data_IF_854748832981
#
_entry.id   IF_854748832981
#
_cell.length_a   1.000
_cell.length_b   1.000
_cell.length_c   1.000
_cell.angle_alpha   90.00
_cell.angle_beta   90.00
_cell.angle_gamma   90.00
#
_symmetry.space_group_name_H-M   'P 1'
#
loop_
_entity.id
_entity.type
_entity.pdbx_description
1 polymer ?
#
# COMPACT_ATOMS: atom_id res chain seq x y z
N UNK A 1 -11.58 3.64 13.90
CA UNK A 1 -11.69 2.53 14.70
C UNK A 1 -11.00 1.54 15.00
N UNK A 2 -10.27 1.56 15.47
CA UNK A 2 -8.99 0.44 16.54
C UNK A 2 -9.21 -0.98 17.08
N UNK A 3 -8.81 -1.99 16.83
CA UNK A 3 -9.11 -3.40 17.29
C UNK A 3 -8.18 -3.42 18.86
N UNK A 4 -8.37 -4.39 19.38
CA UNK A 4 -7.72 -5.14 20.63
C UNK A 4 -6.28 -5.03 20.03
N UNK A 5 -5.47 -4.89 19.14
CA UNK A 5 -4.25 -4.73 18.45
C UNK A 5 -3.87 -3.22 18.39
N UNK A 6 -4.51 -2.56 18.77
CA UNK A 6 -4.44 -1.09 18.28
C UNK A 6 -4.22 -0.96 16.89
N UNK A 7 -5.17 -1.22 15.87
CA UNK A 7 -4.79 -1.42 14.53
C UNK A 7 -6.19 -0.52 14.10
N UNK A 8 -5.55 0.09 13.28
CA UNK A 8 -7.08 0.77 12.32
C UNK A 8 -7.72 -0.59 11.81
N UNK A 9 -8.86 -0.58 12.18
CA UNK A 9 -9.96 -1.52 11.39
C UNK A 9 -10.87 -0.83 10.88
N UNK A 10 -11.29 -0.39 9.78
CA UNK A 10 -12.71 0.05 8.80
C UNK A 10 -13.75 -0.77 8.57
N UNK A 11 -14.81 -0.59 9.52
CA UNK A 11 -15.98 -1.63 8.73
C UNK A 11 -15.88 -1.97 7.56
N UNK A 12 -16.16 -3.29 6.91
CA UNK A 12 -16.68 -3.44 5.63
C UNK A 12 -18.25 -3.48 6.30
N UNK A 13 -18.79 -2.48 5.17
CA UNK A 13 -20.22 -2.55 4.89
C UNK A 13 -20.51 -2.85 3.51
N UNK A 14 -21.89 -2.42 3.11
CA UNK A 14 -22.43 -2.43 1.66
C UNK A 14 -22.32 -1.49 1.31
N UNK A 15 -22.40 -0.41 2.02
CA UNK A 15 -21.37 1.23 1.42
C UNK A 15 -20.24 0.91 1.07
N UNK A 16 -19.82 0.42 1.99
CA UNK A 16 -17.62 0.58 1.52
C UNK A 16 -17.73 -0.43 0.16
N UNK A 17 -18.38 -1.59 0.11
CA UNK A 17 -18.46 -2.67 -0.99
C UNK A 17 -19.25 -1.56 -2.34
N UNK A 18 -19.76 -0.68 -2.36
CA UNK A 18 -20.94 -0.34 -3.38
C UNK A 18 -19.77 1.07 -4.09
N UNK A 19 -18.73 1.62 -2.80
CA UNK A 19 -17.69 2.61 -2.98
C UNK A 19 -16.54 2.11 -3.73
N UNK A 20 -16.59 0.81 -3.82
CA UNK A 20 -14.99 -0.06 -4.36
C UNK A 20 -15.52 -0.90 -5.78
N UNK A 21 -16.64 -0.86 -5.84
CA UNK A 21 -17.64 -2.19 -6.60
C UNK A 21 -17.18 -2.03 -8.17
N UNK A 22 -17.22 -0.33 -8.45
CA UNK A 22 -16.38 -0.06 -10.14
C UNK A 22 -14.71 0.24 -10.30
N UNK A 23 -14.54 0.08 -8.90
CA UNK A 23 -12.86 0.09 -8.64
C UNK A 23 -12.00 -1.12 -9.36
N UNK A 24 -10.82 -1.45 -9.95
CA UNK A 24 -10.46 -2.36 -10.56
C UNK A 24 -8.82 -2.15 -9.96
N UNK A 25 -7.99 -3.52 -10.97
CA UNK A 25 -6.76 -3.96 -10.65
C UNK A 25 -5.64 -3.31 -11.13
N UNK A 26 -6.42 -2.74 -12.50
CA UNK A 26 -5.19 -2.24 -13.04
C UNK A 26 -4.96 0.01 -12.29
N UNK A 27 -6.83 0.31 -11.76
CA UNK A 27 -6.16 1.11 -11.04
C UNK A 27 -6.05 1.89 -9.91
N UNK A 28 -5.64 0.20 -9.17
CA UNK A 28 -4.63 -0.10 -8.02
C UNK A 28 -3.71 0.22 -8.33
N UNK A 29 -3.09 -0.77 -9.08
CA UNK A 29 -1.65 -0.46 -9.96
C UNK A 29 -1.54 0.93 -9.86
N UNK A 30 -1.90 1.74 -10.69
CA UNK A 30 -1.29 2.95 -11.39
C UNK A 30 -1.25 3.89 -9.90
N UNK A 31 -2.02 3.80 -8.80
CA UNK A 31 -2.33 4.41 -8.13
C UNK A 31 -1.11 4.38 -6.80
N UNK A 32 -0.44 3.13 -6.93
CA UNK A 32 0.14 2.19 -6.09
C UNK A 32 1.81 3.27 -6.74
N UNK A 33 1.73 3.01 -7.90
CA UNK A 33 2.69 3.63 -8.99
C UNK A 33 3.06 5.45 -8.17
N UNK A 34 1.81 5.80 -8.37
CA UNK A 34 1.85 7.52 -8.44
C UNK A 34 1.96 7.83 -7.20
N UNK A 35 1.64 6.90 -6.05
CA UNK A 35 2.23 7.42 -4.65
C UNK A 35 3.76 6.84 -4.44
N UNK A 36 4.26 5.82 -5.25
CA UNK A 36 5.58 5.62 -5.02
C UNK A 36 6.61 6.80 -5.98
N UNK A 37 6.17 7.21 -7.04
CA UNK A 37 6.72 8.58 -7.50
C UNK A 37 6.75 9.63 -6.67
N UNK A 38 5.80 9.79 -6.20
CA UNK A 38 5.12 11.33 -5.20
C UNK A 38 6.16 11.28 -4.54
N UNK A 39 6.29 10.07 -3.50
CA UNK A 39 7.46 10.27 -2.02
C UNK A 39 8.75 9.88 -2.23
N UNK A 40 9.00 9.72 -3.58
CA UNK A 40 10.40 9.82 -4.36
C UNK A 40 10.89 11.16 -4.78
N UNK A 41 9.89 11.63 -5.34
CA UNK A 41 10.30 12.71 -6.55
C UNK A 41 9.76 14.27 -5.91
N UNK A 42 8.77 13.90 -5.28
CA UNK A 42 8.13 15.06 -4.36
C UNK A 42 9.11 15.74 -3.54
N UNK A 43 9.49 16.69 -3.47
CA UNK A 43 10.71 17.26 -2.60
C UNK A 43 9.70 17.43 -1.08
N UNK A 44 8.90 18.08 -1.16
CA UNK A 44 8.01 18.40 -0.08
C UNK A 44 7.57 16.77 0.52
N UNK A 45 7.19 16.01 -0.01
CA UNK A 45 6.78 14.50 0.31
C UNK A 45 7.72 13.71 0.72
N UNK A 46 8.87 13.62 -0.08
CA UNK A 46 10.24 13.22 0.53
C UNK A 46 10.78 13.21 1.37
N UNK A 47 10.94 14.76 1.64
CA UNK A 47 11.53 15.54 3.10
C UNK A 47 10.74 15.30 4.42
N UNK A 48 9.32 15.28 3.85
CA UNK A 48 8.59 14.97 5.34
C UNK A 48 8.65 13.31 5.63
N UNK A 49 8.67 12.27 4.88
CA UNK A 49 8.34 11.10 5.01
C UNK A 49 10.13 10.81 5.47
N UNK A 50 11.01 11.51 5.19
CA UNK A 50 12.65 11.30 5.88
C UNK A 50 12.32 11.80 7.24
N UNK A 51 11.94 12.89 7.70
CA UNK A 51 11.53 13.18 8.60
C UNK A 51 10.85 12.45 9.60
N UNK A 52 9.80 12.15 9.07
CA UNK A 52 9.11 11.35 10.54
C UNK A 52 9.91 10.26 10.51
N UNK A 53 10.56 9.07 9.53
CA UNK A 53 11.23 7.91 9.60
C UNK A 53 12.47 8.53 10.90
N UNK A 54 12.89 9.27 10.99
CA UNK A 54 14.07 9.77 11.82
C UNK A 54 13.49 10.24 13.00
N UNK A 55 12.76 11.02 13.30
CA UNK A 55 11.61 11.47 14.47
C UNK A 55 11.19 10.49 15.04
N UNK A 56 10.72 9.27 14.43
CA UNK A 56 9.84 8.30 15.37
C UNK A 56 10.37 7.55 16.22
N UNK A 57 12.17 7.49 16.44
CA UNK A 57 12.41 6.83 17.49
C UNK A 57 12.97 7.46 18.67
N UNK A 58 12.74 9.38 18.85
CA UNK A 58 12.64 10.17 19.76
C UNK A 58 10.99 10.77 20.11
N UNK A 59 10.40 10.78 19.09
CA UNK A 59 8.83 11.24 19.35
C UNK A 59 7.96 10.87 19.21
N UNK A 60 7.12 10.14 20.05
CA UNK A 60 5.90 9.37 20.37
C UNK A 60 4.61 10.01 19.26
N UNK A 61 4.78 11.69 19.26
CA UNK A 61 3.95 11.69 18.14
C UNK A 61 3.91 11.57 16.52
N UNK A 62 5.32 11.98 16.51
CA UNK A 62 6.16 11.74 15.14
C UNK A 62 6.18 10.18 14.60
N UNK A 63 6.25 9.12 15.63
CA UNK A 63 6.10 7.46 15.62
C UNK A 63 4.46 7.09 15.18
N UNK A 64 3.40 8.08 15.83
CA UNK A 64 2.28 8.19 15.87
C UNK A 64 1.85 8.22 14.33
N UNK A 65 1.86 9.45 13.80
CA UNK A 65 2.46 10.31 12.78
C UNK A 65 2.34 9.17 11.14
N UNK A 66 3.96 8.64 11.33
CA UNK A 66 4.25 7.95 11.09
C UNK A 66 3.57 6.63 10.28
N UNK A 67 2.82 5.79 11.81
CA UNK A 67 2.54 4.40 11.82
C UNK A 67 1.23 4.83 10.59
N UNK A 68 0.06 5.68 11.54
CA UNK A 68 -0.87 6.31 10.58
C UNK A 68 -0.85 6.51 8.80
N UNK A 69 0.49 7.34 8.73
CA UNK A 69 -0.10 8.30 7.02
C UNK A 69 0.43 6.68 6.21
N UNK A 70 1.58 6.38 6.70
CA UNK A 70 2.82 5.50 5.77
C UNK A 70 2.24 3.47 6.14
N UNK A 71 1.44 3.23 7.23
CA UNK A 71 1.23 2.02 7.60
C UNK A 71 -0.40 1.31 7.74
N UNK A 72 -0.66 2.61 8.65
CA UNK A 72 -2.28 1.80 9.04
C UNK A 72 -2.95 2.42 8.07
N UNK A 73 -2.86 3.88 7.30
CA UNK A 73 -4.40 3.94 6.76
C UNK A 73 -4.05 3.07 4.91
N UNK A 74 -2.67 2.96 4.42
CA UNK A 74 -2.63 2.51 3.00
C UNK A 74 -3.12 1.18 3.48
N UNK A 75 -2.69 0.13 4.18
CA UNK A 75 -3.04 -0.73 4.41
C UNK A 75 -4.28 -1.16 4.91
N UNK A 76 -5.12 -0.25 5.56
CA UNK A 76 -6.72 -0.62 5.50
C UNK A 76 -7.21 -0.12 4.57
N UNK A 77 -6.63 0.74 3.56
CA UNK A 77 -7.95 1.12 2.26
C UNK A 77 -7.02 0.16 1.06
N UNK A 78 -6.32 -0.65 1.12
CA UNK A 78 -6.08 -1.43 0.58
C UNK A 78 -6.73 -3.15 0.90
N UNK A 79 -6.62 -3.38 2.45
CA UNK A 79 -7.30 -4.46 2.75
C UNK A 79 -8.92 -4.90 2.32
N UNK A 80 -9.49 -3.48 2.25
CA UNK A 80 -10.71 -3.42 2.00
C UNK A 80 -10.95 -3.34 0.36
N UNK A 81 -10.35 -2.84 -0.78
CA UNK A 81 -10.33 -2.93 -1.96
C UNK A 81 -10.08 -4.65 -2.16
N UNK A 82 -8.82 -5.46 -1.11
CA UNK A 82 -8.71 -6.81 -1.80
C UNK A 82 -10.14 -7.36 -0.97
N UNK A 83 -10.83 -7.06 -0.06
CA UNK A 83 -11.89 -7.58 0.27
C UNK A 83 -13.03 -7.55 -0.61
N UNK A 84 -13.43 -6.45 -1.37
CA UNK A 84 -14.19 -6.58 -2.36
C UNK A 84 -13.78 -7.60 -3.49
N UNK A 85 -12.46 -7.11 -4.09
CA UNK A 85 -12.11 -8.16 -5.07
C UNK A 85 -12.42 -9.27 -5.17
N UNK A 86 -11.85 -9.69 -3.56
CA UNK A 86 -12.41 -11.15 -3.61
C UNK A 86 -13.58 -11.44 -3.49
N UNK A 87 -14.68 -11.13 -2.82
CA UNK A 87 -15.80 -11.18 -3.35
C UNK A 87 -16.49 -11.18 -4.58
N UNK A 88 -15.96 -10.33 -5.42
CA UNK A 88 -16.44 -10.17 -6.63
C UNK A 88 -15.75 -11.46 -7.72
N UNK A 89 -15.12 -12.31 -7.17
CA UNK A 89 -14.65 -13.46 -7.57
C UNK A 89 -13.17 -12.54 -8.34
N UNK A 90 -12.57 -12.05 -8.90
CA UNK A 90 -11.51 -10.76 -9.08
C UNK A 90 -10.12 -11.74 -8.72
N UNK A 91 -9.98 -11.82 -7.25
CA UNK A 91 -8.91 -12.10 -6.49
C UNK A 91 -9.47 -13.53 -5.88
N UNK A 92 -8.00 -14.72 -5.68
CA UNK A 92 -8.35 -15.86 -4.73
C UNK A 92 -9.28 -15.64 -3.31
N UNK A 93 -9.53 -16.71 -2.54
CA UNK A 93 -9.99 -16.32 -1.64
C UNK A 93 -8.89 -16.42 -0.59
N UNK A 94 -8.59 -15.78 0.16
CA UNK A 94 -7.51 -15.65 0.91
C UNK A 94 -7.45 -14.61 1.95
N UNK A 95 -6.53 -14.14 2.95
CA UNK A 95 -6.78 -13.03 4.23
C UNK A 95 -6.59 -11.83 3.23
N UNK A 96 -7.32 -11.06 3.10
CA UNK A 96 -7.44 -9.81 2.55
C UNK A 96 -6.10 -8.87 3.24
N UNK A 97 -6.03 -8.70 4.81
CA UNK A 97 -4.94 -7.73 5.66
C UNK A 97 -3.41 -8.71 5.06
N UNK A 98 -3.93 -9.78 5.03
CA UNK A 98 -2.01 -10.22 4.54
C UNK A 98 -1.78 -10.63 2.78
N UNK A 99 -2.66 -10.21 2.52
CA UNK A 99 -2.71 -10.29 0.81
C UNK A 99 -1.98 -8.46 0.66
N UNK A 100 -3.05 -7.83 1.44
CA UNK A 100 -2.61 -6.19 1.01
C UNK A 100 -1.27 -6.05 2.01
N UNK A 101 -0.42 -6.56 2.51
CA UNK A 101 0.66 -6.50 3.79
C UNK A 101 1.57 -7.03 2.51
N UNK A 102 1.26 -8.07 1.62
CA UNK A 102 2.72 -8.42 0.81
C UNK A 102 2.26 -7.66 -0.05
N UNK A 103 1.54 -7.33 -0.68
CA UNK A 103 1.51 -5.97 -1.87
C UNK A 103 2.08 -4.78 -1.59
N UNK A 104 2.05 -3.82 -0.37
CA UNK A 104 1.95 -2.89 -0.18
C UNK A 104 3.70 -2.95 0.50
N UNK A 105 4.23 -3.73 1.11
CA UNK A 105 5.42 -3.78 1.61
C UNK A 105 6.78 -3.39 0.83
N UNK A 106 6.50 -3.97 -0.28
CA UNK A 106 7.74 -3.32 -1.48
C UNK A 106 7.88 -2.04 -1.60
N UNK A 107 7.08 -1.29 -1.69
CA UNK A 107 7.27 0.23 -1.83
C UNK A 107 7.86 0.90 -0.90
N UNK A 108 7.98 0.37 1.15
CA UNK A 108 9.04 0.74 1.55
C UNK A 108 10.41 0.73 1.76
N UNK A 109 10.73 -1.10 0.84
CA UNK A 109 12.00 -1.27 1.05
C UNK A 109 12.85 -0.63 -0.11
N UNK A 110 11.98 -0.11 -1.51
CA UNK A 110 12.28 0.58 -2.65
C UNK A 110 12.51 1.58 -2.30
N UNK A 111 11.79 2.42 -1.16
CA UNK A 111 11.68 4.18 -0.87
C UNK A 111 13.39 4.34 0.02
N UNK A 112 13.86 3.39 1.53
CA UNK A 112 14.56 3.19 2.24
C UNK A 112 15.80 2.54 1.23
N UNK A 113 15.98 2.32 -0.10
CA UNK A 113 16.97 1.32 -1.09
C UNK A 113 16.70 2.80 -1.35
N UNK A 114 15.89 3.70 -2.44
CA UNK A 114 16.43 5.05 -2.61
C UNK A 114 17.17 6.08 -1.96
N UNK A 115 16.95 6.17 -0.51
CA UNK A 115 17.53 7.19 -0.14
C UNK A 115 19.05 6.97 0.34
N UNK A 116 19.51 5.49 0.59
CA UNK A 116 21.02 5.43 0.63
C UNK A 116 21.46 4.92 -0.25
N UNK A 117 21.02 4.79 -1.43
CA UNK A 117 21.49 4.27 -2.92
C UNK A 117 21.56 5.07 -4.26
N UNK A 118 22.66 5.04 -4.73
CA UNK A 118 22.70 5.57 -6.21
C UNK A 118 21.95 5.05 -7.35
N UNK A 119 20.72 4.34 -6.88
CA UNK A 119 19.86 3.67 -8.03
C UNK A 119 19.03 4.24 -8.55
N UNK A 120 18.86 4.59 -9.65
CA UNK A 120 18.32 5.38 -10.83
C UNK A 120 17.05 4.72 -10.48
N UNK A 121 16.13 6.11 -10.48
CA UNK A 121 14.48 6.34 -10.61
C UNK A 121 13.80 5.15 -10.96
N UNK A 122 14.10 4.97 -12.14
CA UNK A 122 13.41 3.97 -13.17
C UNK A 122 13.72 2.76 -13.32
N UNK A 123 15.13 2.43 -12.86
CA UNK A 123 15.19 0.65 -12.36
C UNK A 123 14.56 0.40 -10.39
N UNK A 124 13.89 1.35 -10.10
CA UNK A 124 13.29 1.36 -8.55
C UNK A 124 11.53 1.19 -9.28
N UNK A 125 11.02 2.02 -10.30
CA UNK A 125 9.66 1.76 -10.68
C UNK A 125 9.82 0.25 -11.36
N UNK A 126 10.64 -0.10 -12.24
CA UNK A 126 10.42 -1.51 -12.67
C UNK A 126 10.37 -2.52 -11.83
N UNK A 127 11.25 -2.32 -10.71
CA UNK A 127 11.16 -3.54 -9.80
C UNK A 127 10.10 -3.60 -9.26
N UNK A 128 9.27 -2.02 -9.01
CA UNK A 128 7.82 -2.11 -8.20
C UNK A 128 6.73 -2.60 -9.38
N UNK A 129 6.69 -2.11 -10.47
CA UNK A 129 6.23 -2.37 -11.88
C UNK A 129 5.79 -4.48 -11.71
N UNK A 130 7.21 -4.74 -11.57
CA UNK A 130 7.10 -6.14 -11.78
C UNK A 130 6.52 -6.95 -10.58
N UNK A 131 7.07 -6.09 -9.06
CA UNK A 131 6.18 -7.10 -8.45
C UNK A 131 4.47 -6.95 -8.06
N UNK A 132 4.04 -5.72 -8.41
CA UNK A 132 2.51 -5.65 -9.16
C UNK A 132 2.41 -7.09 -10.19
N UNK A 133 2.79 -7.28 -11.10
CA UNK A 133 2.60 -8.12 -12.61
C UNK A 133 2.51 -9.50 -11.82
N UNK A 134 3.60 -9.54 -11.15
CA UNK A 134 3.95 -10.84 -10.46
C UNK A 134 2.54 -11.07 -9.43
N UNK A 135 2.13 -9.93 -8.54
CA UNK A 135 1.40 -10.18 -7.80
C UNK A 135 0.15 -10.64 -7.94
N UNK A 136 -0.30 -9.86 -8.76
CA UNK A 136 -1.96 -10.19 -9.68
C UNK A 136 -1.79 -11.34 -10.13
N UNK A 137 -0.52 -12.00 -10.81
CA UNK A 137 -0.53 -13.32 -11.49
C UNK A 137 -0.65 -14.14 -10.60
N UNK A 138 0.01 -13.97 -9.16
CA UNK A 138 -0.35 -15.28 -8.20
C UNK A 138 -1.58 -15.36 -7.30
N UNK A 139 -2.54 -14.08 -7.59
CA UNK A 139 -3.62 -13.71 -6.44
C UNK A 139 -4.84 -13.57 -7.19
N UNK A 140 -4.45 -12.99 -8.99
CA UNK A 140 -5.68 -12.89 -9.99
C UNK A 140 -6.29 -14.37 -10.14
N UNK A 141 -7.94 -14.01 -9.63
CA UNK A 141 -8.82 -15.36 -11.08
C UNK A 141 -8.55 -14.88 -12.15
N UNK A 142 -7.83 -15.63 -13.11
CA UNK A 142 -7.81 -15.39 -14.51
C UNK A 142 -9.05 -16.33 -15.10
N UNK A 143 -10.06 -15.64 -15.32
CA UNK A 143 -11.41 -16.77 -16.06
C UNK A 143 -10.20 -17.05 -17.36
N UNK A 144 -10.29 -18.76 -17.72
CA UNK A 144 -9.77 -18.89 -18.31
C UNK A 144 -10.81 -19.32 -19.95
#
# INVERSE_FOLDING_TARGET
>A
MKNANNTYVFPITTETIKEYENTDVQELAQRYIDLFEFYLQDDIASKFRKMLVIEQYSSPRAAELFNEIFIDMPLNYITILFTVLIQKGKFIHTDAYIMALNFYSPLFLLLFKSDSATTEFEQLKSMLTNHIEVFIQNHGNIEK
#
